data_IF_357843085288
#
_entry.id   IF_357843085288
#
_cell.length_a   1.000
_cell.length_b   1.000
_cell.length_c   1.000
_cell.angle_alpha   90.00
_cell.angle_beta   90.00
_cell.angle_gamma   90.00
#
_symmetry.space_group_name_H-M   'P 1'
#
loop_
_entity.id
_entity.type
_entity.pdbx_description
1 polymer ?
#
# COMPACT_ATOMS: atom_id res chain seq x y z
N UNK A 1 15.26 -13.80 10.35
CA UNK A 1 15.39 -14.00 9.08
C UNK A 1 13.72 -13.82 9.01
N UNK A 2 13.49 -13.53 7.99
CA UNK A 2 12.03 -12.82 7.75
C UNK A 2 12.01 -12.98 6.18
N UNK A 3 11.16 -14.46 6.06
CA UNK A 3 11.01 -14.58 4.29
C UNK A 3 9.84 -13.59 3.96
N UNK A 4 10.32 -13.17 2.77
CA UNK A 4 9.38 -12.94 1.73
C UNK A 4 8.67 -13.45 0.99
N UNK A 5 8.30 -13.97 1.27
CA UNK A 5 6.92 -15.08 0.65
C UNK A 5 6.51 -14.40 -0.19
N UNK A 6 6.80 -14.33 -1.90
CA UNK A 6 6.00 -13.91 -2.78
C UNK A 6 4.87 -15.13 -3.07
N UNK A 7 3.85 -15.20 -3.19
CA UNK A 7 2.99 -16.15 -3.55
C UNK A 7 2.83 -16.56 -5.21
N UNK A 8 3.20 -17.90 -5.05
CA UNK A 8 3.00 -18.42 -6.27
C UNK A 8 1.37 -18.63 -6.89
N UNK A 9 1.20 -18.51 -8.02
CA UNK A 9 -0.49 -18.75 -8.05
C UNK A 9 -0.75 -19.88 -8.17
N UNK A 10 -1.63 -20.66 -7.19
CA UNK A 10 -2.66 -21.38 -6.46
C UNK A 10 -3.84 -21.02 -5.66
N UNK A 11 -4.29 -20.17 -5.55
CA UNK A 11 -5.28 -19.66 -4.45
C UNK A 11 -4.58 -18.93 -3.32
N UNK A 12 -4.24 -17.20 -4.31
CA UNK A 12 -4.58 -16.53 -3.64
C UNK A 12 -5.69 -15.54 -3.43
N UNK A 13 -5.64 -15.47 -2.28
CA UNK A 13 -6.98 -14.46 -1.76
C UNK A 13 -6.56 -12.91 -2.39
N UNK A 14 -8.02 -12.98 -3.17
CA UNK A 14 -8.39 -11.37 -3.78
C UNK A 14 -7.91 -9.95 -2.85
N UNK A 15 -7.64 -10.29 -1.79
CA UNK A 15 -6.87 -9.59 -0.84
C UNK A 15 -6.05 -9.80 -0.18
N UNK A 16 -4.73 -9.22 -0.13
CA UNK A 16 -3.82 -9.53 0.45
C UNK A 16 -3.12 -8.69 1.32
N UNK A 17 -2.08 -9.06 2.68
CA UNK A 17 -2.01 -8.62 3.53
C UNK A 17 -0.48 -8.01 3.21
N UNK A 18 -0.17 -6.47 3.25
CA UNK A 18 1.13 -6.15 2.88
C UNK A 18 1.64 -6.12 4.64
N UNK A 19 2.76 -6.45 5.45
CA UNK A 19 2.77 -5.57 6.26
C UNK A 19 4.20 -5.10 5.83
N UNK A 20 4.08 -3.91 6.31
CA UNK A 20 5.61 -2.87 6.26
C UNK A 20 5.90 -1.82 7.72
N UNK A 21 7.05 -1.83 7.93
CA UNK A 21 7.55 -1.66 9.13
C UNK A 21 6.45 -1.73 10.64
N UNK A 22 5.74 -2.38 10.98
CA UNK A 22 4.69 -2.75 11.56
C UNK A 22 3.55 -2.21 11.32
N UNK A 23 3.08 -1.70 10.30
CA UNK A 23 1.81 -1.66 9.83
C UNK A 23 1.56 -2.74 8.83
N UNK A 24 0.46 -3.33 9.09
CA UNK A 24 -0.33 -4.34 8.54
C UNK A 24 -1.71 -3.60 7.54
N UNK A 25 -1.64 -3.46 6.46
CA UNK A 25 -2.54 -3.28 5.31
C UNK A 25 -3.17 -4.37 4.48
N UNK A 26 -4.33 -4.31 4.35
CA UNK A 26 -5.08 -4.75 3.39
C UNK A 26 -4.83 -4.20 1.99
N UNK A 27 -4.79 -5.43 0.99
CA UNK A 27 -3.82 -4.81 -0.47
C UNK A 27 -4.77 -5.85 -1.11
N UNK A 28 -5.43 -4.70 -2.47
CA UNK A 28 -5.98 -5.18 -3.25
C UNK A 28 -4.94 -5.18 -4.90
N UNK A 29 -5.06 -5.78 -6.23
CA UNK A 29 -4.89 -5.33 -7.07
C UNK A 29 -5.73 -4.91 -8.09
N UNK A 30 -5.65 -3.93 -8.03
CA UNK A 30 -6.67 -2.94 -9.83
C UNK A 30 -5.50 -2.71 -10.64
N UNK A 31 -5.81 -3.26 -11.76
CA UNK A 31 -5.27 -2.43 -13.36
C UNK A 31 -3.39 -2.92 -13.37
N UNK A 32 -3.28 -3.84 -12.00
CA UNK A 32 -2.11 -4.81 -12.19
C UNK A 32 -1.20 -3.98 -10.87
N UNK A 33 -1.57 -2.57 -10.56
CA UNK A 33 -1.19 -2.09 -9.67
C UNK A 33 -2.05 -2.42 -8.23
N UNK A 34 -1.01 -2.24 -6.82
CA UNK A 34 -1.19 -2.37 -5.96
C UNK A 34 -2.28 -1.12 -5.07
N UNK A 35 -3.73 -1.61 -4.64
CA UNK A 35 -4.36 -0.27 -3.74
C UNK A 35 -4.42 -0.67 -2.39
N UNK A 36 -4.30 0.20 -1.76
CA UNK A 36 -4.30 -0.13 -0.10
C UNK A 36 -5.62 0.37 0.58
N UNK A 37 -6.13 -0.29 1.21
CA UNK A 37 -7.35 -0.44 2.03
C UNK A 37 -7.01 0.81 3.28
N UNK A 38 -8.14 1.88 2.71
CA UNK A 38 -7.98 3.40 3.00
C UNK A 38 -8.20 3.57 4.80
N UNK A 39 -8.94 2.56 5.33
CA UNK A 39 -9.75 2.67 6.43
C UNK A 39 -7.95 2.19 7.57
N UNK A 40 -7.52 0.92 6.93
CA UNK A 40 -6.06 0.49 7.44
C UNK A 40 -5.18 0.92 7.33
N UNK A 41 -5.01 1.88 6.46
CA UNK A 41 -3.93 3.08 6.46
C UNK A 41 -4.18 4.10 7.14
N UNK A 42 -5.62 4.77 7.58
CA UNK A 42 -5.75 5.25 8.71
C UNK A 42 -5.42 5.22 9.79
N UNK A 43 -6.21 3.87 10.19
CA UNK A 43 -6.16 3.22 11.34
C UNK A 43 -4.76 3.32 12.22
N UNK A 44 -3.67 2.33 10.62
CA UNK A 44 -2.23 2.14 10.87
C UNK A 44 -1.09 3.89 11.46
N UNK A 45 -1.37 4.57 10.50
CA UNK A 45 -1.10 6.13 10.51
C UNK A 45 -1.67 7.00 11.34
N UNK A 46 -2.58 6.47 12.53
CA UNK A 46 -3.50 6.94 13.52
C UNK A 46 -4.03 8.39 12.88
N UNK A 47 -4.18 8.42 11.75
CA UNK A 47 -5.71 9.75 10.99
C UNK A 47 -6.92 9.51 12.03
N UNK A 48 -6.80 10.35 12.96
CA UNK A 48 -8.25 10.48 13.24
C UNK A 48 -9.65 10.84 12.77
N UNK A 49 -10.70 10.37 13.21
CA UNK A 49 -11.77 10.76 12.22
C UNK A 49 -12.36 9.50 10.72
N UNK A 50 -12.86 10.34 10.02
CA UNK A 50 -13.26 9.28 8.34
C UNK A 50 -12.20 9.73 7.75
N UNK A 51 -11.73 8.18 7.15
CA UNK A 51 -11.15 7.82 6.07
C UNK A 51 -11.12 9.10 5.01
N UNK A 52 -12.78 9.47 4.57
CA UNK A 52 -12.81 10.52 3.76
C UNK A 52 -12.49 11.52 3.55
N UNK A 53 -11.82 12.22 4.53
CA UNK A 53 -11.06 13.52 5.17
C UNK A 53 -9.77 13.39 4.77
N UNK A 54 -9.38 12.54 5.40
CA UNK A 54 -7.95 12.15 4.63
C UNK A 54 -7.74 12.28 3.33
N UNK A 55 -8.69 11.00 2.76
CA UNK A 55 -8.18 10.83 1.00
C UNK A 55 -8.87 12.15 0.21
N UNK A 56 -9.69 12.86 1.12
CA UNK A 56 -10.26 13.96 0.60
C UNK A 56 -9.09 15.13 -0.65
N UNK A 57 -8.43 15.27 0.05
CA UNK A 57 -6.95 15.94 -0.95
C UNK A 57 -6.14 15.14 -1.60
N UNK A 58 -6.42 13.79 -1.68
CA UNK A 58 -5.69 12.93 -2.81
C UNK A 58 -6.54 13.22 -4.40
N UNK A 59 -6.04 13.38 -5.17
CA UNK A 59 -6.13 13.19 -6.70
C UNK A 59 -6.61 12.05 -6.76
N UNK A 60 -7.89 11.97 -8.09
CA UNK A 60 -8.49 11.14 -8.92
C UNK A 60 -7.95 10.06 -8.93
N UNK A 61 -6.53 9.74 -9.56
CA UNK A 61 -5.73 8.76 -9.95
C UNK A 61 -5.04 7.97 -8.66
N UNK A 62 -5.29 8.73 -7.28
CA UNK A 62 -5.04 8.75 -6.14
C UNK A 62 -5.84 7.83 -5.32
N UNK A 63 -6.73 8.06 -5.57
CA UNK A 63 -8.22 7.27 -4.79
C UNK A 63 -9.55 6.74 -5.89
N UNK A 64 -9.88 5.75 -4.95
CA UNK A 64 -11.25 5.33 -5.51
C UNK A 64 -11.65 4.52 -4.49
N UNK A 65 -13.13 4.52 -4.74
CA UNK A 65 -14.64 4.06 -3.84
C UNK A 65 -14.47 2.46 -4.94
N UNK A 66 -14.88 1.35 -3.78
CA UNK A 66 -15.27 0.45 -4.39
C UNK A 66 -16.57 0.35 -3.69
N UNK A 67 -17.83 0.10 -4.67
CA UNK A 67 -19.17 -0.45 -4.31
C UNK A 67 -18.80 -1.75 -3.95
N UNK A 68 -19.51 -2.32 -2.94
CA UNK A 68 -19.35 -3.75 -2.14
C UNK A 68 -20.43 -4.45 -3.77
N UNK A 69 -21.14 -4.10 -4.62
CA UNK A 69 -21.83 -5.04 -6.08
C UNK A 69 -20.45 -5.16 -6.66
N UNK A 70 -19.91 -4.56 -7.36
CA UNK A 70 -18.48 -4.36 -7.78
C UNK A 70 -17.62 -4.86 -7.70
N UNK A 71 -17.55 -4.73 -6.17
CA UNK A 71 -16.06 -5.49 -5.44
C UNK A 71 -16.11 -7.10 -5.61
N UNK A 72 -17.53 -7.44 -5.04
CA UNK A 72 -18.34 -8.80 -4.93
C UNK A 72 -17.68 -9.68 -6.65
N UNK A 73 -18.19 -8.84 -7.35
CA UNK A 73 -17.97 -9.25 -8.78
C UNK A 73 -16.95 -9.68 -9.70
N UNK A 74 -15.90 -8.82 -8.86
CA UNK A 74 -14.62 -8.83 -8.98
C UNK A 74 -13.54 -9.80 -8.31
N UNK A 75 -14.33 -10.60 -7.34
CA UNK A 75 -13.81 -11.40 -5.85
C UNK A 75 -13.42 -10.66 -5.14
N UNK A 76 -13.65 -9.58 -4.85
CA UNK A 76 -13.20 -8.30 -3.72
C UNK A 76 -14.15 -8.51 -2.54
N UNK A 77 -14.91 -9.36 -2.70
CA UNK A 77 -16.11 -9.57 -1.41
C UNK A 77 -15.52 -9.60 0.67
N UNK A 78 -14.17 -10.22 0.57
CA UNK A 78 -13.79 -10.02 1.63
C UNK A 78 -12.88 -8.99 1.91
N UNK A 79 -13.05 -8.09 0.91
CA UNK A 79 -13.07 -6.27 1.63
C UNK A 79 -13.89 -5.51 2.82
N UNK A 80 -15.28 -6.14 2.40
CA UNK A 80 -16.50 -5.49 2.59
C UNK A 80 -17.11 -6.29 4.23
N UNK A 81 -16.22 -7.35 5.31
CA UNK A 81 -15.83 -7.87 6.42
C UNK A 81 -17.03 -7.06 7.25
N UNK A 82 -17.12 -5.17 7.34
CA UNK A 82 -17.76 -4.54 7.87
C UNK A 82 -19.25 -4.25 7.72
N UNK A 83 -19.95 -4.88 6.51
CA UNK A 83 -21.47 -4.50 5.77
C UNK A 83 -21.55 -3.45 5.73
N UNK A 84 -20.20 -2.68 5.42
CA UNK A 84 -19.73 -1.32 4.69
C UNK A 84 -20.73 -1.70 3.16
N UNK A 85 -21.04 -0.77 2.70
CA UNK A 85 -21.65 -0.06 1.24
C UNK A 85 -20.32 -0.33 0.18
N UNK A 86 -19.49 0.49 0.83
CA UNK A 86 -18.30 0.58 0.04
C UNK A 86 -17.19 1.06 0.81
N UNK A 87 -15.74 0.97 0.01
CA UNK A 87 -14.83 0.59 0.94
C UNK A 87 -13.69 1.83 -0.01
N UNK A 88 -13.20 2.75 0.68
CA UNK A 88 -11.97 3.30 -0.21
C UNK A 88 -10.62 3.02 -0.15
N UNK A 89 -10.41 2.52 -1.25
CA UNK A 89 -8.85 2.61 -1.93
C UNK A 89 -7.87 2.95 -1.93
N UNK A 90 -6.68 3.84 -1.77
CA UNK A 90 -5.12 4.71 -2.08
C UNK A 90 -4.57 3.75 -2.63
N UNK A 91 -4.00 4.48 -3.99
CA UNK A 91 -2.88 4.05 -4.78
C UNK A 91 -1.40 4.12 -3.80
N UNK A 92 -0.47 3.34 -4.56
CA UNK A 92 1.03 3.54 -3.55
C UNK A 92 1.38 5.20 -3.05
N UNK A 93 0.64 6.36 -4.41
CA UNK A 93 1.55 7.58 -4.24
C UNK A 93 0.48 8.21 -3.54
N UNK A 94 -0.69 7.80 -3.19
CA UNK A 94 -1.71 8.40 -2.17
C UNK A 94 -1.31 7.45 -0.59
N UNK A 95 -0.93 6.68 -0.28
CA UNK A 95 -0.50 6.21 0.87
C UNK A 95 0.79 7.19 1.09
N UNK A 96 1.59 7.41 0.33
CA UNK A 96 2.92 7.75 0.81
C UNK A 96 2.43 9.62 1.33
N UNK A 97 1.31 10.09 0.07
CA UNK A 97 1.06 11.75 0.63
C UNK A 97 0.03 11.18 2.20
N UNK A 98 -0.09 10.28 2.65
CA UNK A 98 -0.78 10.06 3.67
C UNK A 98 0.34 9.87 5.02
N UNK A 99 1.07 9.17 4.47
CA UNK A 99 2.59 8.84 5.53
C UNK A 99 2.90 10.10 6.02
N UNK A 100 3.30 10.72 4.92
CA UNK A 100 3.93 12.26 5.11
C UNK A 100 3.47 13.27 5.45
N UNK A 101 1.91 12.92 6.43
CA UNK A 101 1.46 13.72 7.39
C UNK A 101 0.56 13.11 8.41
N UNK A 102 1.14 12.10 8.64
CA UNK A 102 1.65 11.44 10.28
C UNK A 102 2.24 11.91 11.00
N UNK A 103 1.76 11.62 12.06
CA UNK A 103 2.80 11.67 13.15
C UNK A 103 3.62 10.61 14.19
N UNK A 104 3.09 9.41 13.69
CA UNK A 104 3.22 7.70 14.28
C UNK A 104 4.37 7.77 14.03
N UNK A 105 5.12 7.30 15.11
CA UNK A 105 6.38 6.86 15.08
C UNK A 105 6.71 5.84 14.01
N UNK A 106 6.15 4.93 13.85
CA UNK A 106 6.04 4.11 12.04
C UNK A 106 6.30 4.87 10.91
N UNK A 107 5.66 5.65 11.19
CA UNK A 107 4.98 6.80 9.61
C UNK A 107 6.58 7.88 10.04
N UNK A 108 7.05 8.43 11.17
CA UNK A 108 8.41 9.27 11.30
C UNK A 108 9.90 8.34 10.60
N UNK A 109 9.52 6.65 11.25
CA UNK A 109 10.60 5.76 10.88
C UNK A 109 11.11 5.79 9.30
N UNK A 110 9.92 5.40 8.73
CA UNK A 110 9.60 5.63 7.29
C UNK A 110 10.04 7.20 6.77
N UNK A 111 9.75 7.80 6.96
CA UNK A 111 10.16 9.56 6.35
C UNK A 111 11.49 9.40 6.79
N UNK A 112 12.07 8.88 7.79
CA UNK A 112 13.67 9.36 8.25
C UNK A 112 14.83 8.36 7.26
N UNK A 113 13.97 7.07 7.13
CA UNK A 113 14.31 6.03 6.33
C UNK A 113 14.41 6.66 4.63
N UNK A 114 13.04 7.12 4.17
CA UNK A 114 13.17 7.53 3.18
C UNK A 114 14.50 9.05 2.73
N UNK A 115 13.92 10.05 3.47
CA UNK A 115 14.90 11.01 3.05
C UNK A 115 16.72 11.06 3.99
N UNK A 116 16.89 10.26 4.87
CA UNK A 116 18.14 10.62 5.07
C UNK A 116 18.92 8.69 4.43
N UNK A 117 18.09 8.05 3.56
CA UNK A 117 18.79 7.19 2.67
C UNK A 117 18.09 6.31 1.53
N UNK A 118 16.82 6.55 1.53
CA UNK A 118 16.28 6.03 -0.17
C UNK A 118 16.64 7.09 -1.13
N UNK A 119 16.39 8.66 -0.95
CA UNK A 119 15.92 9.94 -1.68
C UNK A 119 17.73 10.11 -1.86
N UNK A 120 18.76 10.32 -0.83
CA UNK A 120 19.84 10.73 -0.97
C UNK A 120 20.73 9.89 -1.89
N UNK A 121 20.33 8.26 -1.71
CA UNK A 121 21.07 7.40 -2.67
C UNK A 121 20.09 7.43 -4.01
N UNK A 122 19.41 7.81 -4.67
CA UNK A 122 18.72 7.86 -5.84
C UNK A 122 18.86 9.37 -6.27
N UNK A 123 19.34 10.25 -5.44
CA UNK A 123 19.55 11.42 -5.85
C UNK A 123 21.52 11.50 -6.38
N UNK A 124 22.24 10.47 -5.79
CA UNK A 124 23.76 10.07 -6.28
C UNK A 124 23.96 9.57 -6.85
N UNK A 125 23.13 7.98 -6.54
CA UNK A 125 23.45 6.84 -7.71
C UNK A 125 22.72 6.54 -8.78
N UNK A 126 21.34 7.69 -9.30
CA UNK A 126 20.13 7.35 -9.71
C UNK A 126 19.72 6.14 -9.50
N UNK A 127 20.44 5.33 -8.78
CA UNK A 127 19.24 4.08 -7.58
C UNK A 127 19.27 3.99 -6.62
N UNK A 128 18.13 3.42 -5.76
CA UNK A 128 18.03 3.01 -4.50
C UNK A 128 18.37 1.23 -4.94
N UNK A 129 19.09 0.98 -3.92
CA UNK A 129 19.20 -1.03 -3.82
C UNK A 129 19.00 -1.44 -2.12
N UNK A 130 17.40 -1.83 -1.70
CA UNK A 130 16.97 -2.44 -0.59
C UNK A 130 18.32 -3.56 -0.12
N UNK A 131 18.72 -3.19 0.91
CA UNK A 131 19.83 -3.91 1.80
C UNK A 131 19.05 -5.43 1.52
N UNK A 132 19.75 -6.40 0.86
CA UNK A 132 18.86 -7.95 1.12
C UNK A 132 17.74 -8.27 0.66
N UNK A 133 17.24 -7.15 -0.56
CA UNK A 133 16.62 -7.58 -1.86
C UNK A 133 17.41 -8.21 -2.82
N UNK A 134 17.94 -9.43 -3.13
CA UNK A 134 18.30 -10.42 -3.86
C UNK A 134 18.00 -9.68 -5.20
N UNK A 135 18.98 -9.11 -6.12
CA UNK A 135 18.21 -8.75 -7.57
C UNK A 135 18.27 -10.18 -8.27
N UNK A 136 16.54 -10.27 -8.35
CA UNK A 136 16.70 -11.44 -9.20
C UNK A 136 16.89 -10.44 -11.27
N UNK A 137 17.69 -11.00 -11.45
CA UNK A 137 17.92 -10.54 -12.44
C UNK A 137 17.93 -11.67 -13.64
N UNK A 138 16.37 -11.45 -13.68
CA UNK A 138 15.86 -12.11 -15.57
C UNK A 138 16.27 -11.72 -16.64
N UNK A 139 17.62 -11.71 -17.06
CA UNK A 139 17.99 -10.78 -19.07
C UNK A 139 16.29 -11.39 -19.57
N UNK A 140 16.48 -10.25 -20.23
CA UNK A 140 15.58 -11.00 -21.71
C UNK A 140 16.10 -12.38 -22.09
N UNK A 141 15.82 -13.35 -22.29
CA UNK A 141 15.99 -14.52 -23.26
C UNK A 141 15.20 -13.74 -24.96
N UNK A 142 16.47 -13.64 -25.52
CA UNK A 142 16.41 -13.03 -26.69
C UNK A 142 15.72 -14.21 -28.09
#
# INVERSE_FOLDING_TARGET
MSELIAPKPSNTPAVATYSFNGMDLRVIEIDGEPWFVAPDVCEQLGLTGSPSQHTAKLKADEKRVIEKSHGISMGLGDLFERRLPRVSVVAESGLYKLVMRSTKREAEAFKEWVTREVLPSIRKTGTYTMPGAEKTTEAPKG
#
